data_IF_180273334544
#
_entry.id   IF_180273334544
#
_cell.length_a   1.000
_cell.length_b   1.000
_cell.length_c   1.000
_cell.angle_alpha   90.00
_cell.angle_beta   90.00
_cell.angle_gamma   90.00
#
_symmetry.space_group_name_H-M   'P 1'
#
loop_
_entity.id
_entity.type
_entity.pdbx_description
1 polymer ?
#
# COMPACT_ATOMS: atom_id res chain seq x y z
N UNK A 1 45.74 -3.60 42.02
CA UNK A 1 45.96 -3.92 41.02
C UNK A 1 46.86 -2.74 40.61
N UNK A 2 47.91 -2.93 39.71
CA UNK A 2 48.62 -1.58 39.10
C UNK A 2 47.87 -0.59 38.33
N UNK A 3 48.30 0.63 38.46
CA UNK A 3 47.79 1.66 37.70
C UNK A 3 47.56 1.41 36.62
N UNK A 4 48.32 1.13 35.59
CA UNK A 4 48.37 0.98 33.93
C UNK A 4 47.29 0.03 33.81
N UNK A 5 46.56 -0.43 34.36
CA UNK A 5 44.78 -1.47 34.40
C UNK A 5 44.08 -1.05 34.00
N UNK A 6 43.60 0.06 34.94
CA UNK A 6 42.58 1.30 34.69
C UNK A 6 42.90 1.87 33.60
N UNK A 7 43.55 2.30 33.13
CA UNK A 7 43.96 3.40 31.99
C UNK A 7 43.42 2.80 30.50
N UNK A 8 44.25 0.89 30.67
CA UNK A 8 43.66 0.20 29.37
C UNK A 8 42.14 0.09 29.24
N UNK A 9 41.76 -0.65 30.33
CA UNK A 9 40.94 -0.51 30.40
C UNK A 9 39.36 0.47 30.31
N UNK A 10 39.68 1.93 30.48
CA UNK A 10 38.92 3.23 30.21
C UNK A 10 39.23 3.62 29.03
N UNK A 11 40.22 3.15 28.34
CA UNK A 11 40.63 3.54 26.70
C UNK A 11 39.76 2.20 25.96
N UNK A 12 39.59 1.18 25.93
CA UNK A 12 38.92 0.30 25.66
C UNK A 12 36.93 0.76 25.75
N UNK A 13 36.61 0.91 26.68
CA UNK A 13 36.00 1.60 27.24
C UNK A 13 34.97 2.31 26.60
N UNK A 14 36.15 4.04 26.58
CA UNK A 14 35.96 4.80 25.33
C UNK A 14 35.64 4.47 24.18
N UNK A 15 36.61 3.70 23.72
CA UNK A 15 36.10 3.14 22.46
C UNK A 15 34.73 2.17 21.97
N UNK A 16 34.80 1.82 23.03
CA UNK A 16 33.16 1.00 22.79
C UNK A 16 31.92 1.97 22.68
N UNK A 17 32.30 3.09 23.39
CA UNK A 17 31.25 4.29 23.61
C UNK A 17 31.37 4.77 22.24
N UNK A 18 32.33 5.08 21.55
CA UNK A 18 32.59 5.53 20.44
C UNK A 18 32.61 4.77 19.25
N UNK A 19 32.20 3.68 19.10
CA UNK A 19 32.05 2.59 18.39
C UNK A 19 30.06 2.34 18.76
N UNK A 20 29.84 2.42 19.87
CA UNK A 20 28.43 2.33 19.56
C UNK A 20 27.56 3.53 19.51
N UNK A 21 28.01 4.55 18.69
CA UNK A 21 27.71 5.74 17.92
C UNK A 21 27.36 4.77 16.13
N UNK A 22 26.21 4.35 16.35
CA UNK A 22 26.01 3.93 15.22
C UNK A 22 25.65 5.07 14.61
N UNK A 23 26.37 6.17 13.67
CA UNK A 23 25.42 7.21 12.97
C UNK A 23 24.71 6.41 12.06
N UNK A 24 23.50 6.51 12.76
CA UNK A 24 22.42 6.13 11.45
C UNK A 24 22.94 7.59 10.50
N UNK A 25 23.48 7.21 9.50
CA UNK A 25 23.45 8.07 8.76
C UNK A 25 22.40 8.66 7.95
N UNK A 26 21.95 9.85 8.53
CA UNK A 26 20.57 10.54 8.62
C UNK A 26 20.23 10.60 7.17
N UNK A 27 19.69 9.91 5.84
CA UNK A 27 19.75 9.98 4.74
C UNK A 27 18.27 11.24 4.70
N UNK A 28 18.95 12.03 3.60
CA UNK A 28 17.91 13.41 3.87
C UNK A 28 17.02 12.99 2.46
N UNK A 29 16.39 12.02 2.90
CA UNK A 29 15.09 11.84 1.94
C UNK A 29 13.83 12.49 2.04
N UNK A 30 13.64 13.13 2.74
CA UNK A 30 12.87 14.42 2.75
C UNK A 30 12.35 15.34 1.65
N UNK A 31 11.38 15.57 0.91
CA UNK A 31 11.64 17.22 0.03
C UNK A 31 11.63 18.15 0.87
N UNK A 32 12.90 18.76 0.82
CA UNK A 32 12.27 20.48 1.12
C UNK A 32 10.89 20.64 0.79
N UNK A 33 10.61 21.96 1.34
CA UNK A 33 9.10 22.76 1.54
C UNK A 33 8.79 22.81 0.01
N UNK A 34 10.44 23.52 -0.77
CA UNK A 34 10.05 24.13 -2.05
C UNK A 34 9.93 22.59 -3.21
N UNK A 35 10.59 21.89 -2.72
CA UNK A 35 10.46 20.68 -3.58
C UNK A 35 9.13 20.03 -3.72
N UNK A 36 8.43 19.75 -2.55
CA UNK A 36 7.13 19.41 -2.23
C UNK A 36 6.19 20.37 -3.41
N UNK A 37 6.13 21.81 -2.64
CA UNK A 37 5.43 22.45 -3.10
C UNK A 37 5.73 22.79 -4.85
N UNK A 38 6.85 22.32 -5.46
CA UNK A 38 6.66 22.23 -7.03
C UNK A 38 6.29 20.84 -7.67
N UNK A 39 6.47 19.86 -6.37
CA UNK A 39 5.63 18.75 -6.81
C UNK A 39 4.40 18.86 -7.24
N UNK A 40 3.32 19.62 -6.27
CA UNK A 40 1.93 19.78 -5.95
C UNK A 40 1.79 20.57 -7.30
N UNK A 41 2.72 21.20 -7.53
CA UNK A 41 2.37 22.49 -8.88
C UNK A 41 2.24 21.46 -10.16
N UNK A 42 3.03 20.75 -10.16
CA UNK A 42 2.97 19.90 -11.22
C UNK A 42 2.09 19.17 -11.34
N UNK A 43 1.66 18.22 -10.29
CA UNK A 43 0.31 17.32 -10.21
C UNK A 43 -1.21 18.18 -10.45
N UNK A 44 -1.38 19.39 -9.79
CA UNK A 44 -2.15 20.30 -10.21
C UNK A 44 -2.12 20.71 -11.54
N UNK A 45 -0.88 20.82 -12.29
CA UNK A 45 -0.70 21.21 -13.87
C UNK A 45 -0.87 20.30 -15.39
N UNK A 46 -0.85 18.80 -14.05
CA UNK A 46 -0.74 17.80 -14.94
C UNK A 46 -0.91 17.62 -16.84
N UNK A 47 -2.68 18.26 -17.05
CA UNK A 47 -3.22 18.88 -18.45
C UNK A 47 -2.20 19.28 -19.15
N UNK A 48 -1.28 20.40 -18.88
CA UNK A 48 -0.36 20.77 -19.70
C UNK A 48 0.98 20.35 -20.45
N UNK A 49 0.83 18.70 -19.78
CA UNK A 49 2.11 17.83 -19.84
C UNK A 49 1.41 16.59 -20.72
N UNK A 50 -0.14 16.82 -20.49
CA UNK A 50 -0.85 15.38 -20.73
C UNK A 50 -0.90 15.42 -22.49
N UNK A 51 -0.38 14.11 -22.99
CA UNK A 51 -0.70 13.24 -24.54
C UNK A 51 -1.65 13.72 -24.87
N UNK A 52 -2.80 12.90 -23.74
CA UNK A 52 -4.38 12.55 -23.99
C UNK A 52 -4.93 12.44 -22.37
N UNK A 53 -6.06 12.77 -22.89
CA UNK A 53 -7.08 12.28 -21.13
C UNK A 53 -7.85 11.40 -21.83
N UNK A 54 -7.78 10.67 -20.34
CA UNK A 54 -8.97 9.29 -20.01
C UNK A 54 -9.89 10.14 -19.13
N UNK A 55 -11.46 9.66 -19.85
CA UNK A 55 -12.39 9.75 -18.85
C UNK A 55 -13.06 8.55 -18.29
N UNK A 56 -12.79 8.51 -17.28
CA UNK A 56 -13.85 7.30 -16.29
C UNK A 56 -14.62 7.86 -15.59
N UNK A 57 -15.52 7.56 -16.36
CA UNK A 57 -16.97 8.19 -15.46
C UNK A 57 -16.50 9.65 -15.37
N UNK A 58 -16.68 10.16 -13.79
CA UNK A 58 -16.08 11.54 -13.18
C UNK A 58 -14.98 11.55 -13.00
N UNK A 59 -14.07 10.51 -13.42
CA UNK A 59 -12.53 11.10 -13.16
C UNK A 59 -12.33 11.35 -14.41
N UNK A 60 -10.63 11.47 -14.37
CA UNK A 60 -9.91 12.26 -15.53
C UNK A 60 -8.62 12.02 -15.84
N UNK A 61 -8.23 10.98 -16.14
CA UNK A 61 -6.42 10.40 -15.94
C UNK A 61 -5.93 10.90 -17.16
N UNK A 62 -4.55 11.15 -16.60
CA UNK A 62 -3.85 12.21 -17.97
C UNK A 62 -3.20 11.14 -18.64
N UNK A 63 -2.85 10.89 -19.80
CA UNK A 63 -1.89 10.19 -20.14
C UNK A 63 -0.48 10.83 -20.57
N UNK A 64 0.28 10.79 -19.70
CA UNK A 64 1.69 11.28 -19.47
C UNK A 64 3.31 10.38 -20.15
N UNK A 65 4.33 11.01 -20.84
CA UNK A 65 4.97 10.52 -21.03
C UNK A 65 5.63 9.80 -20.14
N UNK A 66 6.37 8.59 -20.63
CA UNK A 66 6.36 7.46 -19.22
C UNK A 66 7.80 8.21 -18.27
N UNK A 67 8.60 8.97 -19.08
CA UNK A 67 9.78 9.97 -18.77
C UNK A 67 10.00 11.05 -18.40
N UNK A 68 8.22 11.78 -18.24
CA UNK A 68 8.33 13.30 -17.87
C UNK A 68 7.12 13.06 -16.66
N UNK A 69 6.80 12.00 -16.57
CA UNK A 69 5.74 11.75 -14.95
C UNK A 69 6.24 12.32 -13.63
N UNK A 70 5.68 12.83 -12.94
CA UNK A 70 6.23 14.06 -12.03
C UNK A 70 7.55 13.20 -10.64
N UNK A 71 6.61 11.54 -10.83
CA UNK A 71 7.69 11.01 -9.90
C UNK A 71 9.27 10.98 -10.49
N UNK A 72 9.56 11.07 -11.48
CA UNK A 72 11.22 11.33 -11.51
C UNK A 72 11.86 12.29 -11.27
N UNK A 73 11.13 13.59 -10.89
CA UNK A 73 11.32 14.56 -10.54
C UNK A 73 12.11 14.52 -8.37
N UNK A 74 11.49 13.56 -8.26
CA UNK A 74 12.52 13.63 -6.66
C UNK A 74 13.48 13.45 -6.91
N UNK A 75 14.55 13.93 -6.17
CA UNK A 75 16.17 14.02 -6.50
C UNK A 75 16.37 12.82 -6.30
N UNK A 76 16.13 11.64 -5.76
CA UNK A 76 16.48 10.56 -5.99
C UNK A 76 16.85 9.90 -7.06
N UNK A 77 15.73 10.21 -7.99
CA UNK A 77 15.85 9.46 -9.36
C UNK A 77 16.71 10.46 -10.03
N UNK A 78 17.48 11.26 -9.88
CA UNK A 78 18.55 11.91 -10.93
C UNK A 78 19.67 11.15 -11.25
N UNK A 79 19.99 10.37 -10.49
CA UNK A 79 21.10 9.23 -11.00
C UNK A 79 20.43 8.14 -11.56
N UNK A 80 19.20 7.82 -11.74
CA UNK A 80 18.83 7.31 -12.62
C UNK A 80 18.95 6.88 -14.05
N UNK A 81 19.62 5.83 -14.54
CA UNK A 81 20.26 6.23 -16.26
C UNK A 81 18.67 6.17 -16.86
N UNK A 82 18.83 6.64 -18.40
CA UNK A 82 17.99 6.34 -19.08
C UNK A 82 17.78 4.66 -19.79
N UNK A 83 18.95 4.06 -19.44
CA UNK A 83 18.93 2.39 -19.80
C UNK A 83 18.29 1.75 -18.43
N UNK A 84 18.27 1.94 -17.45
CA UNK A 84 16.96 1.84 -16.03
C UNK A 84 15.81 1.85 -16.59
N UNK A 85 15.47 3.41 -16.73
CA UNK A 85 14.37 3.43 -16.99
C UNK A 85 13.54 3.17 -17.83
N UNK A 86 14.44 2.59 -19.31
CA UNK A 86 13.79 2.24 -20.49
C UNK A 86 13.47 0.33 -19.94
N UNK A 87 14.54 -0.02 -18.84
CA UNK A 87 14.08 -1.42 -18.78
C UNK A 87 12.74 -1.88 -17.60
N UNK A 88 12.44 -0.98 -16.96
CA UNK A 88 11.50 -0.80 -16.18
C UNK A 88 10.34 -0.34 -17.01
N UNK A 89 10.41 0.25 -17.58
CA UNK A 89 9.22 0.23 -18.78
C UNK A 89 8.80 -0.69 -19.68
N UNK A 90 9.95 -1.08 -20.30
CA UNK A 90 9.89 -2.75 -21.07
C UNK A 90 9.55 -3.67 -20.30
N UNK A 91 9.50 -4.32 -18.73
CA UNK A 91 9.07 -5.05 -18.21
C UNK A 91 7.93 -5.22 -17.79
N UNK A 92 6.97 -3.99 -17.77
CA UNK A 92 6.05 -3.60 -17.43
C UNK A 92 5.65 -3.69 -18.60
N UNK A 93 5.60 -3.61 -20.19
CA UNK A 93 5.13 -3.79 -20.94
C UNK A 93 4.61 -5.40 -21.41
N UNK A 94 5.91 -6.30 -20.94
CA UNK A 94 5.49 -7.85 -21.12
C UNK A 94 4.45 -8.41 -20.40
N UNK A 95 4.19 -7.50 -19.15
CA UNK A 95 2.75 -7.86 -18.56
C UNK A 95 1.67 -7.87 -19.52
N UNK A 96 1.84 -7.55 -20.61
CA UNK A 96 0.14 -7.23 -21.87
C UNK A 96 -0.15 -9.07 -21.67
N UNK A 97 -0.35 -9.98 -20.98
CA UNK A 97 -1.50 -11.05 -21.32
C UNK A 97 -2.86 -10.34 -21.27
N UNK A 98 -3.83 -10.50 -21.93
CA UNK A 98 -5.24 -9.89 -22.09
C UNK A 98 -5.90 -9.58 -20.93
N UNK A 99 -6.01 -8.50 -20.50
CA UNK A 99 -6.49 -8.28 -19.14
C UNK A 99 -8.08 -8.43 -19.33
N UNK A 100 -8.88 -8.95 -18.54
CA UNK A 100 -10.42 -8.87 -18.36
C UNK A 100 -10.94 -7.55 -19.47
N UNK A 101 -11.89 -7.70 -20.15
CA UNK A 101 -12.37 -6.46 -20.33
C UNK A 101 -12.97 -5.14 -19.61
N UNK A 102 -12.81 -5.47 -18.46
CA UNK A 102 -13.40 -5.04 -17.38
C UNK A 102 -12.15 -4.54 -16.31
N UNK A 103 -11.28 -4.87 -16.43
CA UNK A 103 -10.21 -4.27 -15.84
C UNK A 103 -9.28 -2.82 -16.07
N UNK A 104 -9.00 -2.19 -15.51
CA UNK A 104 -8.12 -1.07 -16.16
C UNK A 104 -8.67 0.06 -16.62
N UNK A 105 -8.60 0.80 -17.08
CA UNK A 105 -9.04 2.20 -17.25
C UNK A 105 -9.86 1.53 -18.91
N UNK A 106 -10.71 2.13 -19.77
CA UNK A 106 -11.29 2.19 -20.75
C UNK A 106 -10.36 2.14 -22.05
N UNK A 107 -11.10 1.70 -23.00
CA UNK A 107 -10.46 1.52 -24.40
C UNK A 107 -8.99 1.28 -23.77
N UNK A 108 -8.67 0.08 -22.96
CA UNK A 108 -7.14 -0.17 -22.45
C UNK A 108 -6.30 0.60 -22.30
N UNK A 109 -6.51 1.67 -22.10
CA UNK A 109 -5.43 2.86 -20.66
C UNK A 109 -4.71 3.76 -22.13
N UNK A 110 -3.90 3.89 -20.99
CA UNK A 110 -3.51 5.04 -22.18
C UNK A 110 -2.20 4.46 -23.18
N UNK A 111 -2.08 5.29 -24.42
CA UNK A 111 -1.27 5.06 -25.61
C UNK A 111 -0.01 4.95 -25.29
N UNK A 112 0.46 3.46 -26.10
CA UNK A 112 2.00 3.67 -26.00
C UNK A 112 2.64 4.41 -26.24
N UNK A 113 4.02 4.63 -24.74
CA UNK A 113 5.11 5.71 -24.37
C UNK A 113 4.73 6.23 -23.02
N UNK A 114 3.58 6.06 -22.69
CA UNK A 114 2.28 6.80 -21.75
C UNK A 114 2.02 6.26 -20.49
N UNK A 115 1.51 7.04 -19.58
CA UNK A 115 1.27 6.30 -18.05
C UNK A 115 -0.01 7.01 -17.83
N UNK A 116 -0.83 6.87 -17.47
CA UNK A 116 -2.33 7.26 -16.61
C UNK A 116 -1.88 7.95 -15.25
N UNK A 117 -2.08 8.99 -15.07
CA UNK A 117 -1.74 10.15 -13.69
C UNK A 117 -3.30 10.30 -13.22
N UNK A 118 -3.96 10.23 -12.52
CA UNK A 118 -4.85 10.84 -11.96
C UNK A 118 -5.13 12.09 -12.10
N UNK A 119 -5.80 13.06 -12.43
CA UNK A 119 -5.77 14.80 -12.66
C UNK A 119 -6.39 15.06 -10.83
N UNK A 120 -5.64 16.00 -10.61
CA UNK A 120 -5.98 16.40 -9.02
C UNK A 120 -6.23 17.95 -9.00
N UNK A 121 -6.90 18.43 -8.60
CA UNK A 121 -6.73 19.77 -8.30
C UNK A 121 -6.36 20.42 -6.65
N UNK A 122 -6.46 21.70 -6.72
CA UNK A 122 -6.16 22.48 -5.12
C UNK A 122 -6.60 21.47 -3.78
N UNK A 123 -8.10 21.20 -4.03
CA UNK A 123 -8.78 21.14 -3.06
C UNK A 123 -8.30 19.33 -2.65
N UNK A 124 -8.29 18.96 -4.00
CA UNK A 124 -8.05 17.10 -3.62
C UNK A 124 -6.41 17.15 -2.79
N UNK A 125 -5.11 18.20 -3.06
CA UNK A 125 -4.12 17.53 -2.57
C UNK A 125 -4.50 18.38 -0.58
N UNK A 126 -5.62 19.17 -0.75
CA UNK A 126 -6.17 19.76 0.82
C UNK A 126 -6.49 18.56 1.35
N UNK A 127 -7.77 17.84 0.85
CA UNK A 127 -8.28 16.91 1.66
C UNK A 127 -7.30 15.85 1.70
N UNK A 128 -6.63 15.45 0.89
CA UNK A 128 -5.55 14.02 1.40
C UNK A 128 -4.87 14.50 2.95
N UNK A 129 -4.07 16.23 2.51
CA UNK A 129 -3.21 16.40 3.35
C UNK A 129 -4.12 16.81 4.78
N UNK A 130 -5.43 17.10 4.89
CA UNK A 130 -6.11 16.77 6.10
C UNK A 130 -6.35 15.26 6.46
N UNK A 131 -6.72 14.82 5.58
CA UNK A 131 -6.64 12.92 5.91
C UNK A 131 -5.71 12.53 6.86
N UNK A 132 -4.05 13.03 5.91
CA UNK A 132 -3.01 12.62 6.97
C UNK A 132 -2.99 13.15 8.20
N UNK A 133 -3.06 14.84 8.36
CA UNK A 133 -2.58 15.55 10.20
C UNK A 133 -3.68 15.32 10.59
N UNK A 134 -5.35 14.76 10.43
CA UNK A 134 -5.89 14.27 11.20
C UNK A 134 -6.55 13.12 11.84
N UNK A 135 -6.46 12.10 10.67
CA UNK A 135 -6.70 10.83 10.38
C UNK A 135 -6.28 9.94 11.03
N UNK A 136 -4.50 10.14 10.27
CA UNK A 136 -3.54 9.03 10.59
C UNK A 136 -2.38 9.80 11.07
N UNK A 137 -2.76 9.93 12.16
CA UNK A 137 -1.78 10.63 13.32
C UNK A 137 -0.93 10.06 13.37
N UNK A 138 0.26 10.55 13.34
CA UNK A 138 1.53 9.67 14.17
C UNK A 138 1.19 9.53 15.81
N UNK A 139 0.23 8.60 16.11
CA UNK A 139 0.19 8.63 17.63
C UNK A 139 1.56 7.65 18.05
N UNK A 140 2.13 8.30 19.33
CA UNK A 140 3.46 7.03 19.93
C UNK A 140 2.81 6.05 20.92
N UNK A 141 1.10 6.35 20.93
CA UNK A 141 0.70 5.53 22.29
C UNK A 141 -0.50 4.48 21.85
N UNK A 142 -0.06 3.55 20.53
CA UNK A 142 -0.62 3.04 19.86
C UNK A 142 -2.65 2.95 19.77
N UNK A 143 -3.04 4.15 20.33
CA UNK A 143 -4.59 4.11 19.92
C UNK A 143 -4.76 5.28 18.97
N UNK A 144 -5.56 4.46 17.79
CA UNK A 144 -5.75 5.71 16.56
C UNK A 144 -6.98 5.85 16.67
N UNK A 145 -7.79 7.14 17.30
CA UNK A 145 -8.74 7.12 17.69
C UNK A 145 -9.76 7.26 16.00
N UNK A 146 -11.15 6.40 16.16
CA UNK A 146 -11.79 6.53 15.27
C UNK A 146 -11.34 5.47 14.38
N UNK A 147 -10.37 4.73 14.23
CA UNK A 147 -9.84 3.93 13.72
C UNK A 147 -10.38 2.72 14.30
N UNK A 148 -10.59 1.52 13.36
CA UNK A 148 -11.44 0.40 13.69
C UNK A 148 -10.71 -0.63 12.83
N UNK A 149 -10.17 -2.02 13.47
CA UNK A 149 -9.44 -2.82 12.80
C UNK A 149 -9.83 -3.83 13.05
N UNK A 150 -10.40 -5.11 11.87
CA UNK A 150 -10.29 -6.35 11.88
C UNK A 150 -9.45 -6.83 11.03
N UNK A 151 -8.21 -7.99 11.59
CA UNK A 151 -6.67 -7.67 10.92
C UNK A 151 -6.12 -9.24 11.49
N UNK A 152 -5.47 -9.75 10.16
CA UNK A 152 -4.22 -10.79 10.66
C UNK A 152 -3.38 -9.84 10.72
N UNK A 153 -2.51 -10.27 12.11
CA UNK A 153 -1.07 -9.44 11.94
C UNK A 153 -0.07 -10.38 12.06
N UNK A 154 1.26 -10.20 11.59
CA UNK A 154 2.30 -11.07 12.16
C UNK A 154 2.94 -11.10 13.70
N UNK A 155 3.28 -11.87 14.47
CA UNK A 155 3.63 -11.04 15.67
C UNK A 155 4.74 -10.04 15.31
N UNK A 156 5.12 -9.16 16.35
CA UNK A 156 6.79 -8.80 16.41
C UNK A 156 7.53 -9.54 16.43
N UNK A 157 8.57 -9.32 14.89
CA UNK A 157 9.97 -10.14 15.14
C UNK A 157 10.85 -9.03 14.72
N UNK A 158 11.78 -8.48 15.50
CA UNK A 158 12.57 -7.53 14.27
C UNK A 158 13.63 -8.18 13.73
N UNK A 159 14.00 -9.44 13.62
CA UNK A 159 14.92 -10.58 12.77
C UNK A 159 14.09 -11.07 11.59
N UNK A 160 13.01 -10.54 11.31
CA UNK A 160 11.69 -11.24 10.32
C UNK A 160 12.61 -10.40 9.14
N UNK A 161 13.01 -10.65 8.09
CA UNK A 161 12.87 -9.59 6.70
C UNK A 161 12.35 -10.73 5.54
N UNK A 162 11.01 -9.47 6.07
CA UNK A 162 9.65 -9.94 4.55
C UNK A 162 10.22 -9.21 3.36
N UNK A 163 10.48 -9.59 2.70
CA UNK A 163 10.58 -8.92 1.31
C UNK A 163 9.34 -9.15 0.05
N UNK A 164 7.85 -9.42 0.90
CA UNK A 164 6.80 -9.32 -0.07
C UNK A 164 5.82 -9.80 0.82
N UNK A 165 4.21 -9.44 0.37
CA UNK A 165 3.56 -9.77 1.31
C UNK A 165 2.19 -9.65 0.10
N UNK A 166 1.54 -10.64 0.46
CA UNK A 166 -0.03 -10.94 -1.12
C UNK A 166 -1.04 -11.67 -0.34
N UNK A 167 -2.14 -10.14 -1.08
CA UNK A 167 -3.28 -11.21 -0.66
C UNK A 167 -4.42 -10.74 -1.77
N UNK A 168 -5.35 -12.21 -2.08
CA UNK A 168 -6.54 -11.85 -3.08
C UNK A 168 -7.64 -11.05 -2.04
N UNK A 169 -8.25 -10.04 -2.38
CA UNK A 169 -9.47 -9.56 -1.77
C UNK A 169 -10.89 -9.78 -2.66
N UNK A 170 -11.96 -9.75 -1.67
CA UNK A 170 -12.98 -10.25 -2.08
C UNK A 170 -13.33 -8.38 -2.70
N UNK A 171 -14.39 -8.37 -3.50
CA UNK A 171 -14.90 -6.62 -3.99
C UNK A 171 -16.48 -6.40 -3.04
N UNK A 172 -16.21 -6.89 -2.47
CA UNK A 172 -17.62 -6.65 -1.32
C UNK A 172 -17.31 -4.57 -1.27
N UNK A 173 -19.01 -4.75 -1.66
CA UNK A 173 -18.76 -2.83 -1.44
C UNK A 173 -19.48 -2.66 0.02
N UNK A 174 -19.03 -1.96 1.04
CA UNK A 174 -19.06 -1.74 2.12
C UNK A 174 -20.78 -0.50 2.34
N UNK A 175 -21.61 -0.81 2.84
CA UNK A 175 -22.63 0.29 3.07
C UNK A 175 -22.92 1.61 4.07
N UNK A 176 -23.14 2.52 4.11
CA UNK A 176 -22.99 3.71 5.26
C UNK A 176 -21.82 4.33 5.03
N UNK A 177 -21.55 4.60 4.52
CA UNK A 177 -20.37 5.48 4.21
C UNK A 177 -20.30 6.79 3.57
N UNK A 178 -20.42 7.75 4.95
CA UNK A 178 -20.63 9.28 4.58
C UNK A 178 -18.96 9.96 4.95
N UNK A 179 -18.93 11.26 4.45
CA UNK A 179 -18.81 12.11 4.45
C UNK A 179 -17.07 11.99 4.79
N UNK A 180 -16.58 11.85 6.04
CA UNK A 180 -15.05 11.98 6.39
C UNK A 180 -14.82 10.04 6.49
N UNK A 181 -15.80 9.66 6.92
CA UNK A 181 -15.51 8.06 7.03
C UNK A 181 -15.03 7.32 5.99
N UNK A 182 -14.24 6.39 6.64
CA UNK A 182 -13.86 5.18 4.77
C UNK A 182 -13.81 3.54 5.75
N UNK A 183 -13.94 2.99 4.45
CA UNK A 183 -13.76 1.57 4.84
C UNK A 183 -12.98 0.65 3.50
N UNK A 184 -11.52 -0.08 4.23
CA UNK A 184 -10.42 -0.54 3.56
C UNK A 184 -10.24 -1.50 3.79
N UNK A 185 -10.04 -2.72 2.36
CA UNK A 185 -9.84 -4.19 3.06
C UNK A 185 -8.14 -3.96 2.16
N UNK A 186 -7.11 -4.65 2.92
CA UNK A 186 -5.88 -3.85 2.72
C UNK A 186 -5.09 -4.97 3.12
N UNK A 187 -3.73 -4.58 2.39
CA UNK A 187 -2.38 -5.23 3.14
C UNK A 187 -1.27 -3.94 3.41
N UNK A 188 -0.61 -4.14 4.47
CA UNK A 188 0.72 -3.72 4.89
C UNK A 188 1.99 -4.34 5.12
N UNK A 189 2.70 -3.58 4.70
CA UNK A 189 3.97 -3.89 5.04
C UNK A 189 4.49 -2.70 5.92
N UNK A 190 4.86 -3.62 7.03
CA UNK A 190 6.07 -1.76 8.16
C UNK A 190 7.34 -2.58 8.44
N UNK A 191 7.89 -1.83 8.59
CA UNK A 191 9.42 -1.45 9.63
C UNK A 191 9.92 -0.35 10.31
N UNK A 192 9.48 -0.40 11.57
CA UNK A 192 9.52 0.92 12.56
C UNK A 192 8.57 1.46 12.32
N UNK A 193 9.07 3.14 11.78
CA UNK A 193 8.07 4.22 11.67
C UNK A 193 7.68 4.32 9.77
N UNK A 194 8.06 3.19 9.23
CA UNK A 194 7.80 3.39 7.79
C UNK A 194 6.57 2.20 7.65
N UNK A 195 5.68 2.17 7.12
CA UNK A 195 4.93 1.97 6.59
C UNK A 195 4.23 2.00 4.63
N UNK A 196 4.40 0.67 4.10
CA UNK A 196 3.54 0.56 3.03
C UNK A 196 2.19 -0.18 2.51
N UNK A 197 1.38 0.90 2.59
CA UNK A 197 -0.39 -0.13 2.51
C UNK A 197 -0.81 0.22 1.31
N UNK A 198 -1.54 -1.07 0.61
CA UNK A 198 -2.04 -1.27 -0.40
C UNK A 198 -3.00 -1.91 -0.51
N UNK A 199 -4.14 -1.72 -1.09
CA UNK A 199 -5.43 -2.55 -1.25
C UNK A 199 -6.43 -1.77 -1.70
N UNK A 200 -7.61 -2.07 -1.62
CA UNK A 200 -9.12 -1.20 -1.91
C UNK A 200 -10.06 -0.29 -0.54
N UNK A 201 -10.27 0.59 -1.05
CA UNK A 201 -10.77 1.62 -0.13
C UNK A 201 -12.43 2.23 -0.77
N UNK A 202 -13.10 2.34 0.29
CA UNK A 202 -14.75 3.18 -0.23
C UNK A 202 -14.03 4.31 0.86
N UNK A 203 -13.71 5.57 -0.02
CA UNK A 203 -13.09 7.05 0.88
C UNK A 203 -13.67 8.35 0.01
N UNK A 204 -15.19 8.73 0.31
CA UNK A 204 -15.30 9.69 -0.24
C UNK A 204 -14.64 11.26 -0.12
N UNK A 205 -13.91 11.35 0.82
CA UNK A 205 -13.39 12.37 1.18
C UNK A 205 -11.85 12.49 0.45
N UNK A 206 -11.37 10.92 -0.21
CA UNK A 206 -9.97 11.52 -0.63
C UNK A 206 -10.80 11.25 -1.96
N UNK A 207 -11.78 10.48 -2.47
CA UNK A 207 -12.31 10.45 -4.00
C UNK A 207 -13.23 10.91 -4.59
N UNK A 208 -13.75 11.69 -3.92
CA UNK A 208 -15.37 12.26 -4.00
C UNK A 208 -16.82 11.24 -4.69
N UNK A 209 -16.45 10.03 -4.42
CA UNK A 209 -16.94 9.42 -4.37
C UNK A 209 -17.16 7.78 -3.49
N UNK A 210 -18.60 7.13 -3.72
CA UNK A 210 -18.34 5.46 -3.05
C UNK A 210 -18.25 4.46 -3.61
N UNK A 211 -16.99 4.64 -4.77
CA UNK A 211 -16.87 3.67 -5.40
C UNK A 211 -15.66 2.76 -4.10
N UNK A 212 -15.57 1.87 -4.91
CA UNK A 212 -14.40 0.73 -4.35
C UNK A 212 -12.84 0.99 -5.30
N UNK A 213 -12.12 1.88 -4.58
CA UNK A 213 -10.72 2.38 -5.11
C UNK A 213 -9.48 1.86 -4.84
N UNK A 214 -8.53 1.17 -5.86
CA UNK A 214 -7.18 0.92 -5.93
C UNK A 214 -6.51 1.85 -5.05
N UNK A 215 -6.05 1.68 -3.66
CA UNK A 215 -5.42 3.16 -3.54
C UNK A 215 -4.15 2.68 -2.53
N UNK A 216 -3.07 3.00 -2.38
CA UNK A 216 -1.90 2.78 -2.09
C UNK A 216 -1.96 4.38 -0.55
N UNK A 217 -1.30 4.19 0.94
CA UNK A 217 -1.03 5.05 1.58
C UNK A 217 0.65 4.45 1.80
N UNK A 218 1.62 5.58 1.98
CA UNK A 218 2.92 5.39 2.42
C UNK A 218 3.35 6.22 3.52
N UNK A 219 3.66 5.83 4.40
CA UNK A 219 4.44 6.52 5.74
C UNK A 219 6.07 6.46 5.44
N UNK A 220 6.08 7.63 5.60
CA UNK A 220 8.35 7.25 5.18
C UNK A 220 9.13 8.39 6.69
N UNK A 221 9.63 7.02 7.50
CA UNK A 221 10.51 7.88 9.17
C UNK A 221 8.85 8.49 9.92
N UNK A 222 7.86 7.71 9.58
CA UNK A 222 7.10 8.75 10.88
C UNK A 222 6.29 10.23 10.37
N UNK A 223 7.18 10.61 9.65
CA UNK A 223 7.12 12.16 9.50
C UNK A 223 6.30 12.49 8.03
N UNK A 224 6.80 11.48 7.03
CA UNK A 224 5.94 12.16 5.88
C UNK A 224 5.26 11.15 5.82
N UNK A 225 3.84 11.49 5.00
CA UNK A 225 2.53 10.05 4.45
C UNK A 225 1.53 11.29 3.20
N UNK A 226 1.29 10.27 2.61
CA UNK A 226 1.03 10.57 1.42
C UNK A 226 0.20 9.21 0.67
N UNK A 227 -1.06 9.99 -0.29
CA UNK A 227 -1.55 8.65 -1.06
C UNK A 227 -1.52 8.24 -2.29
N UNK A 228 -1.36 7.19 -2.97
CA UNK A 228 -1.66 7.02 -4.24
C UNK A 228 0.32 8.30 -5.17
N UNK A 229 -0.60 8.68 -6.56
CA UNK A 229 0.62 9.47 -7.28
C UNK A 229 0.77 10.57 -6.24
N UNK A 230 0.17 11.52 -5.37
CA UNK A 230 0.30 12.05 -4.57
C UNK A 230 1.82 11.72 -3.52
N UNK A 231 2.78 10.61 -3.95
CA UNK A 231 3.84 10.38 -3.06
C UNK A 231 4.70 10.86 -3.87
N UNK A 232 5.70 11.64 -3.50
CA UNK A 232 6.57 11.98 -4.25
C UNK A 232 7.63 10.85 -4.40
N UNK A 233 8.03 10.56 -5.79
CA UNK A 233 9.26 9.53 -6.29
C UNK A 233 8.30 7.79 -6.45
N UNK A 234 6.88 7.94 -6.26
CA UNK A 234 6.20 6.73 -7.11
C UNK A 234 6.46 6.96 -8.36
N UNK A 235 6.26 6.18 -9.44
CA UNK A 235 6.46 5.71 -10.34
C UNK A 235 5.27 4.87 -11.35
N UNK A 236 4.26 5.28 -11.63
CA UNK A 236 3.72 4.19 -12.31
C UNK A 236 4.19 3.53 -13.78
N UNK A 237 4.01 2.65 -13.70
CA UNK A 237 4.56 1.73 -14.43
C UNK A 237 3.39 1.30 -15.61
N UNK A 238 1.92 0.61 -15.24
CA UNK A 238 0.65 0.37 -15.82
C UNK A 238 0.18 1.37 -16.74
N UNK A 239 -0.14 1.33 -17.96
CA UNK A 239 -0.51 1.86 -18.79
C UNK A 239 -2.23 2.01 -18.75
N UNK A 240 -2.75 0.98 -17.77
CA UNK A 240 -3.99 0.29 -18.17
C UNK A 240 -4.60 0.78 -16.76
N UNK A 241 -4.37 0.52 -15.30
CA UNK A 241 -4.32 0.37 -14.35
C UNK A 241 -3.26 1.37 -13.50
N UNK A 242 -4.23 2.61 -13.47
CA UNK A 242 -3.25 3.55 -12.27
C UNK A 242 -4.06 3.65 -10.58
N UNK A 243 -3.20 3.60 -9.72
CA UNK A 243 -4.04 4.23 -8.64
C UNK A 243 -4.74 5.32 -8.60
N UNK A 244 -5.71 4.82 -7.69
CA UNK A 244 -7.28 5.53 -7.59
C UNK A 244 -8.05 4.86 -8.97
N UNK A 245 -7.71 3.88 -9.40
CA UNK A 245 -8.54 3.12 -10.29
C UNK A 245 -10.18 2.55 -9.89
N UNK A 246 -11.46 2.94 -9.92
CA UNK A 246 -12.12 2.53 -9.58
C UNK A 246 -12.17 1.33 -10.15
N UNK A 247 -12.67 0.06 -9.29
CA UNK A 247 -13.22 -1.47 -9.51
C UNK A 247 -14.93 -1.64 -10.02
N UNK A 248 -14.96 -1.90 -11.41
CA UNK A 248 -16.01 -2.25 -12.19
C UNK A 248 -16.99 -3.42 -11.24
N UNK A 249 -16.00 -4.43 -11.52
CA UNK A 249 -16.77 -5.52 -10.66
C UNK A 249 -16.82 -6.21 -9.37
N UNK A 250 -18.17 -5.54 -8.91
CA UNK A 250 -18.45 -5.82 -7.41
C UNK A 250 -19.03 -7.16 -7.13
N UNK A 251 -18.57 -7.78 -5.89
CA UNK A 251 -19.65 -8.87 -5.39
C UNK A 251 -20.71 -8.57 -5.02
N UNK A 252 -21.39 -9.81 -4.94
CA UNK A 252 -23.16 -9.53 -4.73
C UNK A 252 -22.69 -10.90 -4.08
N UNK A 253 -23.62 -10.96 -2.21
CA UNK A 253 -23.78 -11.29 -1.60
C UNK A 253 -24.64 -12.52 -2.11
N UNK A 254 -24.15 -13.89 -2.08
CA UNK A 254 -24.96 -15.27 -2.31
C UNK A 254 -24.95 -14.87 -3.95
N UNK A 255 -24.22 -13.88 -5.00
CA UNK A 255 -24.49 -14.12 -6.00
C UNK A 255 -22.87 -14.17 -6.96
N UNK A 256 -22.95 -13.36 -7.75
CA UNK A 256 -21.98 -12.98 -8.31
C UNK A 256 -20.60 -12.74 -7.42
N UNK A 257 -19.30 -13.43 -7.52
CA UNK A 257 -18.22 -12.87 -6.87
C UNK A 257 -17.50 -12.58 -8.00
N UNK A 258 -16.28 -11.59 -6.94
CA UNK A 258 -15.48 -10.74 -7.64
C UNK A 258 -13.96 -10.74 -6.52
N UNK A 259 -12.94 -11.26 -6.86
CA UNK A 259 -11.62 -11.30 -5.90
C UNK A 259 -10.33 -10.46 -6.87
N UNK A 260 -9.95 -9.92 -6.08
CA UNK A 260 -8.58 -9.33 -6.89
C UNK A 260 -7.78 -9.04 -5.78
N UNK A 261 -6.65 -9.72 -7.05
CA UNK A 261 -5.05 -10.20 -6.11
C UNK A 261 -3.86 -9.40 -6.44
N UNK A 262 -3.23 -8.79 -5.11
CA UNK A 262 -2.32 -7.36 -5.24
C UNK A 262 -1.19 -8.76 -4.74
N UNK A 263 0.00 -8.19 -5.21
CA UNK A 263 1.17 -8.22 -4.32
C UNK A 263 2.27 -7.31 -4.35
N UNK A 264 2.91 -6.92 -3.16
CA UNK A 264 4.01 -6.17 -2.92
C UNK A 264 5.53 -6.83 -2.70
N UNK A 265 6.23 -6.44 -3.47
CA UNK A 265 7.17 -7.39 -3.51
C UNK A 265 8.76 -6.44 -3.68
N UNK A 266 9.74 -6.80 -3.02
CA UNK A 266 10.72 -5.87 -3.11
C UNK A 266 11.62 -6.53 -4.59
N UNK A 267 12.44 -5.98 -5.15
CA UNK A 267 13.22 -6.60 -6.33
C UNK A 267 14.19 -5.99 -7.23
N UNK A 268 15.09 -6.28 -7.74
CA UNK A 268 16.12 -4.89 -8.52
C UNK A 268 15.80 -4.55 -9.76
N UNK A 269 16.13 -3.39 -9.77
CA UNK A 269 15.85 -2.73 -11.06
C UNK A 269 16.35 -3.27 -12.35
N UNK A 270 17.37 -3.54 -11.74
CA UNK A 270 18.50 -4.50 -12.81
C UNK A 270 19.43 -5.46 -12.29
N UNK A 271 19.75 -6.18 -13.02
CA UNK A 271 20.80 -7.15 -12.74
C UNK A 271 21.72 -7.44 -13.37
N UNK A 272 22.28 -6.21 -13.26
CA UNK A 272 23.66 -6.10 -13.64
C UNK A 272 24.80 -6.22 -12.60
N UNK A 273 26.06 -6.58 -13.04
CA UNK A 273 26.73 -7.06 -10.89
C UNK A 273 27.09 -5.48 -10.71
N UNK A 274 26.69 -4.40 -11.10
CA UNK A 274 27.03 -3.26 -10.83
C UNK A 274 26.03 -2.18 -10.34
N UNK A 275 24.47 -2.86 -10.57
CA UNK A 275 23.68 -2.07 -9.79
C UNK A 275 22.10 -2.40 -9.10
N UNK A 276 22.85 -2.02 -7.59
CA UNK A 276 22.14 -2.14 -6.47
C UNK A 276 21.04 -1.96 -6.30
N UNK A 277 20.50 -1.23 -6.61
CA UNK A 277 18.70 -0.15 -7.09
C UNK A 277 17.73 -1.14 -6.56
N UNK A 278 17.47 -1.34 -5.40
CA UNK A 278 15.99 -1.88 -5.12
C UNK A 278 15.16 -1.29 -4.98
N UNK A 279 13.43 -1.80 -5.51
CA UNK A 279 12.24 -1.47 -5.58
C UNK A 279 11.20 -2.11 -4.58
N UNK A 280 10.25 -1.28 -4.39
CA UNK A 280 8.73 -2.03 -3.52
C UNK A 280 8.06 -1.87 -4.91
N UNK A 281 7.81 -3.23 -5.55
CA UNK A 281 7.09 -3.22 -6.57
C UNK A 281 5.70 -3.46 -6.17
N UNK A 282 4.23 -2.47 -6.76
CA UNK A 282 2.69 -3.05 -6.57
C UNK A 282 2.49 -4.05 -7.68
N UNK A 283 1.73 -5.08 -7.51
CA UNK A 283 1.17 -5.92 -8.94
C UNK A 283 0.55 -6.60 -8.65
N UNK A 284 -1.18 -6.25 -9.96
CA UNK A 284 -1.74 -6.71 -10.43
C UNK A 284 -1.80 -7.95 -10.66
N UNK A 285 -1.89 -9.34 -9.98
CA UNK A 285 -1.90 -10.58 -10.83
C UNK A 285 -2.71 -10.96 -11.58
N UNK A 286 -3.70 -10.46 -12.19
CA UNK A 286 -4.42 -11.17 -13.41
C UNK A 286 -3.60 -10.22 -14.66
N UNK A 287 -3.10 -10.61 -15.13
CA UNK A 287 -2.03 -10.49 -16.31
C UNK A 287 -0.99 -10.19 -15.67
N UNK A 288 -0.58 -10.36 -14.77
CA UNK A 288 0.94 -10.18 -14.00
C UNK A 288 0.87 -8.48 -14.22
N UNK A 289 0.33 -7.63 -14.34
CA UNK A 289 0.42 -6.43 -14.46
C UNK A 289 1.07 -5.70 -13.42
N UNK A 290 2.36 -4.83 -13.48
CA UNK A 290 2.74 -3.82 -12.42
C UNK A 290 2.56 -2.91 -12.70
N UNK A 291 2.00 -2.77 -11.56
CA UNK A 291 1.46 -1.18 -11.27
C UNK A 291 2.00 -0.24 -11.20
N UNK A 292 3.24 -0.08 -10.29
CA UNK A 292 4.14 0.69 -10.39
C UNK A 292 4.91 0.39 -9.09
N UNK A 293 5.88 1.24 -8.94
CA UNK A 293 6.58 1.33 -7.87
C UNK A 293 7.47 2.55 -6.86
N UNK A 294 7.80 2.21 -5.23
CA UNK A 294 8.78 3.37 -4.90
C UNK A 294 9.75 2.55 -4.39
N UNK A 295 11.15 3.75 -5.00
CA UNK A 295 12.40 3.46 -4.17
C UNK A 295 12.52 2.96 -3.14
N UNK A 296 13.28 2.32 -2.95
CA UNK A 296 13.72 1.71 -1.02
C UNK A 296 13.96 2.83 -0.51
N UNK A 297 14.78 3.39 -1.15
CA UNK A 297 15.77 4.96 -0.23
C UNK A 297 14.68 5.80 -0.09
N UNK A 298 13.78 5.60 -0.32
CA UNK A 298 12.81 7.00 -0.26
C UNK A 298 12.12 6.08 1.63
N UNK A 299 12.45 5.20 1.97
CA UNK A 299 12.15 4.54 3.71
C UNK A 299 13.32 5.01 4.40
N UNK A 300 13.09 4.50 5.69
CA UNK A 300 13.63 4.79 6.91
C UNK A 300 14.26 2.98 6.98
N UNK A 301 13.88 1.89 7.32
CA UNK A 301 14.04 0.85 7.52
C UNK A 301 13.89 0.17 6.75
N UNK A 302 12.17 0.34 6.10
CA UNK A 302 12.04 -0.21 5.34
C UNK A 302 12.40 -0.27 4.19
N UNK A 303 13.78 0.28 4.00
CA UNK A 303 14.54 0.27 2.77
C UNK A 303 15.38 -0.88 2.69
N UNK A 304 15.60 -1.68 3.76
CA UNK A 304 16.46 -2.70 4.11
C UNK A 304 15.41 -4.02 3.61
N UNK A 305 14.30 -4.20 4.57
CA UNK A 305 13.12 -5.27 4.64
C UNK A 305 12.14 -4.57 5.05
N UNK A 306 10.99 -5.62 5.48
CA UNK A 306 9.81 -5.12 5.88
C UNK A 306 9.75 -6.37 7.51
N UNK A 307 9.92 -6.09 8.38
CA UNK A 307 9.50 -6.84 9.53
C UNK A 307 8.12 -7.43 10.04
N UNK A 308 7.27 -6.39 10.14
CA UNK A 308 5.70 -6.57 10.19
C UNK A 308 5.02 -6.82 9.00
N UNK A 309 3.89 -7.57 8.63
CA UNK A 309 2.56 -7.41 8.17
C UNK A 309 1.46 -7.61 8.20
N UNK A 310 0.42 -6.85 7.63
CA UNK A 310 -1.19 -7.58 8.36
C UNK A 310 -1.83 -7.28 7.44
N UNK A 311 -3.12 -7.66 7.03
CA UNK A 311 -4.25 -8.25 5.93
C UNK A 311 -5.43 -8.12 6.86
N UNK A 312 -6.79 -7.11 6.16
CA UNK A 312 -7.65 -7.35 6.19
C UNK A 312 -8.18 -6.13 6.74
N UNK A 313 -9.27 -5.79 7.47
CA UNK A 313 -10.39 -4.58 7.38
C UNK A 313 -9.43 -3.70 7.93
N UNK A 314 -9.99 -2.33 7.26
CA UNK A 314 -9.65 -1.12 8.13
C UNK A 314 -10.98 0.07 7.69
N UNK A 315 -11.32 0.38 8.69
CA UNK A 315 -12.67 1.92 8.94
C UNK A 315 -12.44 2.28 9.67
N UNK A 316 -12.51 4.02 9.18
CA UNK A 316 -12.39 5.27 10.04
C UNK A 316 -13.83 5.83 10.00
N UNK A 317 -14.10 6.40 11.22
CA UNK A 317 -15.07 7.05 11.33
C UNK A 317 -15.04 8.57 12.93
N UNK A 318 -15.41 9.46 12.73
CA UNK A 318 -15.11 10.55 13.44
C UNK A 318 -15.98 9.69 14.96
N UNK A 319 -15.52 10.28 15.88
CA UNK A 319 -15.85 9.34 17.57
C UNK A 319 -17.18 9.98 17.59
N UNK A 320 -17.63 10.71 17.02
CA UNK A 320 -19.69 11.38 17.59
C UNK A 320 -20.18 10.88 16.29
N UNK A 321 -20.20 9.93 15.44
CA UNK A 321 -20.44 9.50 14.22
C UNK A 321 -20.54 7.49 14.66
N UNK A 322 -22.05 7.27 14.30
CA UNK A 322 -21.98 5.56 13.60
C UNK A 322 -20.74 5.30 12.56
N UNK A 323 -19.95 4.03 13.25
CA UNK A 323 -19.32 3.65 12.42
C UNK A 323 -19.39 3.05 11.18
N UNK A 324 -19.14 3.18 9.84
CA UNK A 324 -19.62 2.32 9.28
C UNK A 324 -19.49 0.68 8.51
N UNK A 325 -20.27 0.16 7.85
CA UNK A 325 -20.15 -1.39 7.59
C UNK A 325 -18.28 -1.78 6.81
N UNK A 326 -17.52 -2.91 7.70
CA UNK A 326 -16.61 -3.10 6.75
C UNK A 326 -17.39 -4.52 5.69
N UNK A 327 -16.62 -4.58 5.17
CA UNK A 327 -16.68 -6.01 4.20
C UNK A 327 -18.31 -5.56 3.66
N UNK A 328 -18.93 -6.84 4.05
CA UNK A 328 -20.32 -7.01 3.42
C UNK A 328 -20.87 -6.58 4.56
N UNK A 329 -20.86 -5.98 6.07
CA UNK A 329 -21.64 -5.52 6.51
C UNK A 329 -22.10 -6.28 7.43
N UNK A 330 -21.94 -7.64 7.28
CA UNK A 330 -22.36 -8.81 7.44
C UNK A 330 -21.44 -9.62 8.67
N UNK A 331 -21.98 -9.94 10.29
CA UNK A 331 -20.80 -10.13 11.14
C UNK A 331 -20.79 -11.94 10.62
N UNK A 332 -19.81 -12.17 10.48
CA UNK A 332 -19.33 -13.92 10.27
C UNK A 332 -20.16 -15.06 11.21
N UNK A 333 -20.51 -15.41 10.68
CA UNK A 333 -21.30 -16.87 11.95
C UNK A 333 -20.15 -18.04 12.35
N UNK A 334 -20.47 -17.75 13.50
CA UNK A 334 -19.90 -19.07 13.90
C UNK A 334 -19.54 -20.66 13.30
N UNK A 335 -18.70 -20.85 12.79
CA UNK A 335 -18.88 -22.30 12.22
C UNK A 335 -20.14 -22.55 10.99
N UNK A 336 -20.20 -21.47 10.20
CA UNK A 336 -21.12 -21.68 8.89
C UNK A 336 -20.18 -20.11 8.12
N UNK A 337 -19.27 -19.84 7.95
CA UNK A 337 -18.87 -18.99 6.91
C UNK A 337 -18.86 -19.39 5.49
N UNK A 338 -18.76 -19.35 4.44
CA UNK A 338 -19.42 -19.13 3.18
C UNK A 338 -18.30 -17.92 2.57
N UNK A 339 -17.58 -18.35 1.70
CA UNK A 339 -17.30 -16.86 0.91
C UNK A 339 -17.84 -16.26 -0.12
N UNK A 340 -18.82 -16.88 0.08
CA UNK A 340 -19.92 -16.06 -1.14
C UNK A 340 -20.90 -15.25 -0.39
N UNK A 341 -20.73 -15.30 0.96
CA UNK A 341 -21.80 -14.47 1.72
C UNK A 341 -20.75 -13.33 2.72
N UNK A 342 -19.51 -13.67 3.00
CA UNK A 342 -18.52 -12.69 3.70
C UNK A 342 -17.32 -12.38 2.68
N UNK A 343 -16.92 -11.01 3.46
CA UNK A 343 -15.74 -10.73 3.17
C UNK A 343 -14.59 -10.96 3.65
N UNK A 344 -13.62 -11.53 2.22
CA UNK A 344 -12.32 -12.37 2.56
C UNK A 344 -11.18 -11.93 1.93
N UNK A 345 -10.16 -12.37 2.39
CA UNK A 345 -8.81 -12.11 1.63
C UNK A 345 -8.61 -14.03 1.54
N UNK A 346 -8.12 -14.08 0.80
CA UNK A 346 -7.14 -15.56 0.07
C UNK A 346 -6.11 -15.24 -0.09
N UNK A 347 -5.33 -16.67 -0.32
CA UNK A 347 -3.91 -16.69 -0.64
C UNK A 347 -3.01 -15.52 0.36
N UNK A 348 -3.56 -15.41 1.37
CA UNK A 348 -2.50 -14.48 2.74
C UNK A 348 -1.34 -15.62 2.51
N UNK A 349 -0.05 -14.58 2.18
CA UNK A 349 1.32 -15.06 2.19
C UNK A 349 2.13 -13.68 2.31
N UNK A 350 3.56 -14.14 2.90
CA UNK A 350 4.36 -13.55 2.87
C UNK A 350 5.57 -14.18 2.03
N UNK A 351 6.40 -13.54 1.25
CA UNK A 351 7.60 -13.72 0.83
C UNK A 351 9.06 -13.44 1.35
N UNK A 352 10.03 -14.39 1.61
CA UNK A 352 11.78 -13.81 2.50
C UNK A 352 12.65 -14.18 0.81
N UNK A 353 13.74 -13.36 1.07
CA UNK A 353 14.52 -13.20 0.26
C UNK A 353 14.09 -12.86 -1.34
N UNK A 354 15.48 -12.18 -1.84
CA UNK A 354 15.19 -11.78 -2.95
C UNK A 354 14.23 -12.45 -4.39
N UNK A 355 12.67 -12.07 -3.98
CA UNK A 355 12.21 -13.21 -4.24
C UNK A 355 11.57 -12.85 -6.18
N UNK A 356 12.27 -13.50 -7.03
CA UNK A 356 12.03 -13.27 -8.47
C UNK A 356 10.88 -14.22 -9.02
N UNK A 357 10.53 -14.95 -8.07
CA UNK A 357 9.63 -16.50 -8.53
C UNK A 357 8.23 -15.46 -7.48
N UNK A 358 6.91 -15.93 -8.35
CA UNK A 358 5.92 -16.72 -7.31
C UNK A 358 5.48 -17.44 -6.46
N UNK A 359 6.88 -18.35 -6.33
CA UNK A 359 7.00 -19.70 -6.13
C UNK A 359 7.86 -20.01 -4.35
N UNK A 360 7.88 -18.81 -4.12
CA UNK A 360 8.63 -17.49 -2.52
C UNK A 360 7.62 -17.37 -1.44
N UNK A 361 6.49 -17.26 -1.81
CA UNK A 361 5.25 -16.54 -0.82
C UNK A 361 4.70 -18.06 -0.04
N UNK A 362 4.90 -18.05 1.32
CA UNK A 362 4.69 -18.65 2.28
C UNK A 362 3.98 -18.20 3.43
N UNK A 363 3.28 -19.67 3.92
CA UNK A 363 1.59 -19.13 4.89
C UNK A 363 2.62 -18.14 6.17
N UNK A 364 2.15 -17.16 6.72
CA UNK A 364 2.34 -16.68 7.97
C UNK A 364 2.55 -17.31 9.06
N UNK A 365 3.15 -18.33 9.33
CA UNK A 365 2.39 -19.43 10.43
C UNK A 365 2.26 -19.12 11.85
N UNK A 366 3.26 -17.44 12.29
CA UNK A 366 2.93 -17.04 13.33
C UNK A 366 1.96 -15.83 13.73
N UNK A 367 1.11 -15.33 12.66
CA UNK A 367 0.23 -14.77 12.98
C UNK A 367 -1.22 -14.98 13.39
N UNK A 368 -1.49 -13.65 14.51
CA UNK A 368 -2.25 -13.51 15.66
C UNK A 368 -3.93 -12.54 14.42
N UNK A 369 -4.62 -12.87 15.27
CA UNK A 369 -6.38 -12.28 14.76
C UNK A 369 -5.83 -10.70 15.70
N UNK A 370 -6.37 -9.82 15.56
CA UNK A 370 -6.25 -8.27 15.52
C UNK A 370 -7.69 -7.76 15.67
N UNK A 371 -8.62 -7.03 17.21
CA UNK A 371 -9.97 -6.49 16.75
C UNK A 371 -9.62 -5.65 17.35
N UNK A 372 -9.81 -4.18 17.25
CA UNK A 372 -9.98 -3.15 18.08
C UNK A 372 -11.24 -3.07 18.40
N UNK A 373 -12.73 -3.06 17.91
CA UNK A 373 -13.51 -3.33 18.62
C UNK A 373 -14.53 -4.40 18.26
N UNK A 374 -14.19 -5.26 18.81
CA UNK A 374 -15.06 -6.87 18.25
C UNK A 374 -16.42 -6.80 18.66
N UNK A 375 -17.14 -5.71 19.30
CA UNK A 375 -18.27 -5.95 19.56
C UNK A 375 -19.20 -4.79 18.06
N UNK A 376 -17.94 -4.50 17.11
CA UNK A 376 -18.92 -3.90 15.57
C UNK A 376 -18.25 -4.52 15.10
N UNK A 377 -17.07 -5.07 14.69
CA UNK A 377 -15.84 -5.93 13.46
C UNK A 377 -15.60 -7.21 14.25
N UNK A 378 -15.32 -8.44 13.06
CA UNK A 378 -15.01 -9.76 13.56
C UNK A 378 -14.24 -9.97 12.68
N UNK A 379 -12.85 -10.58 12.68
CA UNK A 379 -11.63 -11.19 11.82
C UNK A 379 -11.95 -12.86 12.38
N UNK A 380 -12.17 -13.69 11.36
CA UNK A 380 -11.79 -15.42 11.76
C UNK A 380 -10.49 -16.00 10.45
N UNK A 381 -9.76 -16.36 11.23
CA UNK A 381 -8.56 -17.07 10.48
C UNK A 381 -9.29 -18.37 10.46
N UNK A 382 -9.61 -18.44 9.08
CA UNK A 382 -9.85 -19.94 8.60
C UNK A 382 -8.15 -20.98 8.53
N UNK A 383 -7.62 -20.54 8.72
CA UNK A 383 -6.18 -20.86 8.60
C UNK A 383 -5.82 -21.63 6.66
N UNK A 384 -4.91 -22.20 6.93
CA UNK A 384 -4.63 -22.86 4.98
C UNK A 384 -5.34 -23.98 4.68
N UNK A 385 -5.86 -23.45 3.67
CA UNK A 385 -6.64 -24.48 2.50
C UNK A 385 -5.82 -25.21 1.80
N UNK A 386 -5.66 -26.37 1.87
CA UNK A 386 -4.55 -27.28 0.85
C UNK A 386 -5.59 -27.18 -0.63
N UNK A 387 -6.33 -27.28 -0.69
CA UNK A 387 -7.53 -27.88 -1.64
C UNK A 387 -7.46 -26.49 -2.52
N UNK A 388 -7.43 -26.87 -3.51
CA UNK A 388 -7.49 -25.66 -4.55
C UNK A 388 -6.76 -24.57 -4.80
N UNK A 389 -5.62 -24.50 -4.42
CA UNK A 389 -4.78 -23.43 -4.61
C UNK A 389 -5.56 -22.14 -4.00
N UNK A 390 -6.49 -22.14 -2.41
CA UNK A 390 -6.61 -21.25 -2.17
C UNK A 390 -6.10 -20.47 -0.93
N UNK A 391 -5.17 -21.09 -0.50
CA UNK A 391 -3.76 -21.04 0.88
C UNK A 391 -4.88 -20.87 1.78
N UNK A 392 -3.98 -19.69 2.25
CA UNK A 392 -4.55 -18.78 4.12
C UNK A 392 -5.62 -18.15 3.49
N UNK A 393 -7.06 -17.98 4.33
CA UNK A 393 -8.32 -17.48 4.22
C UNK A 393 -8.30 -16.83 5.54
N UNK A 394 -8.75 -15.49 5.34
CA UNK A 394 -8.79 -14.69 6.60
C UNK A 394 -10.46 -14.05 6.13
N UNK A 395 -11.45 -13.78 6.87
CA UNK A 395 -12.48 -13.04 6.86
C UNK A 395 -13.02 -12.44 7.87
N UNK A 396 -12.87 -10.88 7.43
CA UNK A 396 -13.35 -9.49 7.95
C UNK A 396 -14.63 -8.60 7.55
N UNK A 397 -15.72 -8.98 8.81
CA UNK A 397 -16.70 -7.96 8.41
C UNK A 397 -17.52 -7.71 9.48
N UNK A 398 -17.96 -7.08 9.71
CA UNK A 398 -19.01 -6.56 10.43
C UNK A 398 -19.90 -5.20 10.30
N UNK A 399 -21.18 -5.03 10.82
CA UNK A 399 -22.04 -3.89 10.48
C UNK A 399 -21.94 -2.33 10.92
N UNK A 400 -20.49 -2.10 11.80
CA UNK A 400 -20.34 -0.89 12.26
C UNK A 400 -21.14 -0.69 13.36
N UNK A 401 -21.14 0.20 14.11
CA UNK A 401 -21.59 0.72 15.43
C UNK A 401 -22.77 1.66 15.19
N UNK A 402 -23.68 1.45 15.51
CA UNK A 402 -25.15 2.45 15.87
C UNK A 402 -24.87 3.42 16.83
N UNK A 403 -25.20 4.71 16.80
CA UNK A 403 -24.66 5.79 17.69
C UNK A 403 -24.71 5.29 19.15
N UNK A 404 -23.59 5.55 19.93
CA UNK A 404 -23.57 5.58 21.20
C UNK A 404 -24.79 6.13 21.62
N UNK A 405 -26.00 5.91 22.43
CA UNK A 405 -27.23 6.30 22.71
C UNK A 405 -26.57 7.18 24.28
#
# INVERSE_FOLDING_TARGET
MAPWVVDVVMMFFVCFLSLSHTDQAKTDWELTRKENSRFEQQLINLKKSAIESIHEDEDIYECIDFYKQPGFNHPFWKNTTIQMKRKLYIDAMKTKTSLSSNIGLKNGGCPYGTVPIMRVDEDDLARASKINSKIYQPNIDDEEPGHHYAILRTKPDPTRMIDGIQAFFSNFLPEGIDGSQYSSFRMTLSNGLDSLKAGFTVNPLLFRDNKIRLFTHVVMDGKTQCFNQQCPGYIQLSSQIPLGWPLHNISIAGGEQYATKLRLIKDYISTRPSSTELVWKLLFDEGSVIIGFWPTTIFGQLSEFGNQADWGGEVYSPLDQPSPAMGTGIRPRWKKWDPNYSAHSRLVAIAYGNSQSQSEFINPNDAEVYESDPKSYSILDIGYVENENIGRVIIYDGPGGLKSA
#
